data_IF_845039006419
#
_entry.id   IF_845039006419
#
_cell.length_a   1.000
_cell.length_b   1.000
_cell.length_c   1.000
_cell.angle_alpha   90.00
_cell.angle_beta   90.00
_cell.angle_gamma   90.00
#
_symmetry.space_group_name_H-M   'P 1'
#
loop_
_entity.id
_entity.type
_entity.pdbx_description
1 polymer ?
#
# COMPACT_ATOMS: atom_id res chain seq x y z
N UNK A 1 24.79 14.58 -41.58
CA UNK A 1 25.32 13.97 -40.63
C UNK A 1 25.57 14.59 -38.91
N UNK A 2 24.64 14.54 -38.28
CA UNK A 2 24.63 15.51 -37.43
C UNK A 2 25.15 14.18 -35.94
N UNK A 3 25.89 15.20 -35.41
CA UNK A 3 26.50 14.51 -34.35
C UNK A 3 25.57 14.54 -33.25
N UNK A 4 25.22 13.55 -32.80
CA UNK A 4 24.25 13.41 -31.34
C UNK A 4 25.56 13.48 -29.92
N UNK A 5 25.72 14.70 -29.06
CA UNK A 5 26.61 14.22 -27.65
C UNK A 5 25.64 13.54 -27.17
N UNK A 6 26.05 12.63 -26.96
CA UNK A 6 25.39 11.40 -25.72
C UNK A 6 26.96 11.85 -24.69
N UNK A 7 26.09 13.03 -23.27
CA UNK A 7 26.61 13.59 -22.25
C UNK A 7 25.83 12.62 -21.26
N UNK A 8 26.36 11.93 -20.20
CA UNK A 8 25.74 10.77 -19.27
C UNK A 8 24.86 11.53 -18.69
N UNK A 9 23.90 11.65 -18.39
CA UNK A 9 23.20 12.09 -17.24
C UNK A 9 23.61 11.82 -15.56
N UNK A 10 24.08 12.74 -15.15
CA UNK A 10 24.78 12.61 -13.54
C UNK A 10 23.97 12.71 -12.81
N UNK A 11 23.31 11.62 -12.76
CA UNK A 11 22.24 10.84 -11.85
C UNK A 11 23.17 10.55 -10.53
N UNK A 12 23.50 11.83 -9.56
CA UNK A 12 23.36 12.12 -8.08
C UNK A 12 22.20 11.20 -7.27
N UNK A 13 23.13 10.77 -7.09
CA UNK A 13 21.78 9.61 -5.90
C UNK A 13 21.47 10.35 -4.54
N UNK A 14 20.78 11.35 -4.56
CA UNK A 14 20.72 11.89 -3.32
C UNK A 14 20.20 11.25 -2.43
N UNK A 15 21.02 10.25 -1.46
CA UNK A 15 20.86 10.18 -0.41
C UNK A 15 20.42 10.52 0.75
N UNK A 16 19.30 11.42 0.63
CA UNK A 16 19.56 11.82 1.79
C UNK A 16 18.18 11.90 2.33
N UNK A 17 18.32 10.57 3.75
CA UNK A 17 17.10 10.52 4.42
C UNK A 17 16.26 11.60 4.96
N UNK A 18 16.18 12.37 4.27
CA UNK A 18 14.90 13.29 5.13
C UNK A 18 14.24 13.13 6.61
N UNK A 19 14.47 13.24 7.43
CA UNK A 19 13.58 13.22 9.02
C UNK A 19 12.72 13.80 8.06
N UNK A 20 11.46 12.48 8.16
CA UNK A 20 9.52 12.57 8.03
C UNK A 20 9.48 14.53 8.94
N UNK A 21 9.35 15.42 8.18
CA UNK A 21 8.94 16.79 8.84
C UNK A 21 7.56 16.11 9.07
N UNK A 22 7.25 16.44 10.84
CA UNK A 22 6.20 16.39 11.35
C UNK A 22 5.26 16.55 10.63
N UNK A 23 5.15 17.75 9.73
CA UNK A 23 3.70 18.15 9.21
C UNK A 23 3.39 17.54 8.12
N UNK A 24 4.44 16.70 7.19
CA UNK A 24 4.32 15.86 6.09
C UNK A 24 3.37 14.71 6.69
N UNK A 25 4.00 13.89 7.74
CA UNK A 25 3.01 13.45 8.27
C UNK A 25 1.72 13.47 9.13
N UNK A 26 1.68 14.51 9.43
CA UNK A 26 0.29 15.18 9.68
C UNK A 26 -0.95 15.49 8.31
N UNK A 27 -0.04 16.27 7.19
CA UNK A 27 -0.77 16.04 6.18
C UNK A 27 -1.27 14.65 4.96
N UNK A 28 -0.50 13.85 5.45
CA UNK A 28 -0.80 12.38 5.09
C UNK A 28 -1.86 11.53 5.87
N UNK A 29 -2.18 11.88 7.40
CA UNK A 29 -2.91 11.42 8.22
C UNK A 29 -3.80 12.44 7.97
N UNK A 30 -4.23 13.41 7.57
CA UNK A 30 -5.10 14.38 7.14
C UNK A 30 -6.21 13.23 5.93
N UNK A 31 -5.42 13.43 4.98
CA UNK A 31 -5.70 12.89 3.49
C UNK A 31 -6.17 11.49 3.66
N UNK A 32 -5.50 10.60 4.29
CA UNK A 32 -5.75 9.68 4.70
C UNK A 32 -7.29 9.04 5.14
N UNK A 33 -7.75 10.32 6.64
CA UNK A 33 -9.32 10.06 6.75
C UNK A 33 -9.99 11.02 6.41
N UNK A 34 -9.56 11.34 4.98
CA UNK A 34 -10.32 11.79 4.54
C UNK A 34 -10.71 10.72 3.20
N UNK A 35 -9.65 9.59 2.36
CA UNK A 35 -10.19 8.79 1.88
C UNK A 35 -10.98 7.63 2.68
N UNK A 36 -11.04 7.51 4.00
CA UNK A 36 -11.94 6.55 4.34
C UNK A 36 -12.99 6.86 4.95
N UNK A 37 -13.63 8.43 4.37
CA UNK A 37 -14.84 9.04 4.60
C UNK A 37 -16.06 8.53 4.16
N UNK A 38 -15.54 8.12 2.45
CA UNK A 38 -16.73 7.58 2.00
C UNK A 38 -17.08 6.20 1.81
N UNK A 39 -17.69 4.94 2.41
CA UNK A 39 -17.91 4.04 2.02
C UNK A 39 -19.33 3.89 2.97
N UNK A 40 -20.44 3.86 2.38
CA UNK A 40 -21.47 3.29 2.97
C UNK A 40 -21.26 1.93 3.73
N UNK A 41 -20.63 1.77 4.55
CA UNK A 41 -19.72 0.89 5.44
C UNK A 41 -20.37 0.38 6.78
N UNK A 42 -20.63 -1.22 7.13
CA UNK A 42 -20.58 -1.58 8.40
C UNK A 42 -18.92 -1.55 9.20
N UNK A 43 -18.93 -1.27 10.47
CA UNK A 43 -17.94 -0.76 11.20
C UNK A 43 -17.47 -2.47 11.84
N UNK A 44 -16.43 -3.07 11.07
CA UNK A 44 -15.72 -4.03 12.02
C UNK A 44 -14.03 -3.44 12.73
N UNK A 45 -13.99 -3.77 13.96
CA UNK A 45 -13.02 -4.02 14.85
C UNK A 45 -11.89 -4.83 14.80
N UNK A 46 -10.67 -4.74 14.93
CA UNK A 46 -9.96 -5.92 14.11
C UNK A 46 -8.64 -5.81 15.63
N UNK A 47 -8.00 -6.21 16.40
CA UNK A 47 -7.10 -6.06 17.09
C UNK A 47 -6.12 -7.01 16.75
N UNK A 48 -4.76 -5.94 16.14
CA UNK A 48 -3.41 -6.57 15.56
C UNK A 48 -2.32 -6.32 16.44
N UNK A 49 -1.09 -6.82 16.54
CA UNK A 49 -0.02 -6.36 16.83
C UNK A 49 0.28 -5.30 16.36
N UNK A 50 1.39 -4.12 17.37
CA UNK A 50 2.16 -3.34 16.39
C UNK A 50 3.04 -3.38 15.18
N UNK A 51 3.65 -4.48 15.62
CA UNK A 51 4.94 -5.16 14.20
C UNK A 51 4.08 -5.20 13.17
N UNK A 52 2.91 -5.90 12.69
CA UNK A 52 1.88 -6.47 12.17
C UNK A 52 1.23 -5.30 11.55
N UNK A 53 0.56 -4.06 11.72
CA UNK A 53 0.56 -2.68 11.35
C UNK A 53 1.55 -1.90 10.92
N UNK A 54 2.93 -2.25 11.22
CA UNK A 54 4.24 -1.34 10.71
C UNK A 54 4.15 -2.44 9.44
N UNK A 55 4.49 -3.59 9.53
CA UNK A 55 4.56 -4.16 7.89
C UNK A 55 3.49 -3.98 7.04
N UNK A 56 2.30 -3.57 7.36
CA UNK A 56 1.17 -3.07 6.05
C UNK A 56 1.15 -1.81 6.25
N UNK A 57 1.63 -1.07 7.00
CA UNK A 57 1.61 0.46 6.43
C UNK A 57 3.15 0.60 5.67
N UNK A 58 3.68 0.01 5.72
CA UNK A 58 4.83 0.20 4.89
C UNK A 58 5.01 -0.32 3.63
N UNK A 59 3.62 -1.48 3.35
CA UNK A 59 3.47 -2.01 2.10
C UNK A 59 2.55 -0.84 1.14
N UNK A 60 1.65 -0.34 2.25
CA UNK A 60 0.76 1.04 1.65
C UNK A 60 1.84 2.34 1.11
N UNK A 61 2.74 2.59 1.71
CA UNK A 61 3.96 3.37 1.47
C UNK A 61 4.73 3.00 0.38
N UNK A 62 4.88 1.93 0.19
CA UNK A 62 5.63 1.83 -1.21
C UNK A 62 4.81 1.89 -2.13
N UNK A 63 3.17 1.25 -2.30
CA UNK A 63 2.48 1.36 -3.02
C UNK A 63 2.18 2.96 -3.44
N UNK A 64 2.13 3.91 -2.62
CA UNK A 64 1.86 5.27 -2.78
C UNK A 64 0.34 5.33 -2.49
N UNK A 65 -0.08 4.28 -1.73
CA UNK A 65 -1.65 4.35 -1.29
C UNK A 65 -2.34 4.32 0.21
N UNK A 66 -2.74 4.85 0.69
CA UNK A 66 -3.56 5.37 2.10
C UNK A 66 -3.23 3.54 2.90
N UNK A 67 -2.76 3.74 4.30
CA UNK A 67 -2.88 2.49 4.69
C UNK A 67 -4.10 1.32 4.55
N UNK A 68 -5.17 2.34 4.85
CA UNK A 68 -6.57 1.70 5.10
C UNK A 68 -7.30 1.47 3.40
N UNK A 69 -6.93 2.00 2.39
CA UNK A 69 -7.16 1.42 1.34
C UNK A 69 -6.12 0.37 0.96
N UNK A 70 -5.48 0.23 1.32
CA UNK A 70 -4.06 -0.83 0.48
C UNK A 70 -4.76 -2.16 1.71
N UNK A 71 -4.96 -1.59 3.02
CA UNK A 71 -5.98 -3.49 3.47
C UNK A 71 -6.99 -3.41 3.06
N UNK A 72 -7.97 -3.10 3.21
CA UNK A 72 -8.94 -3.11 2.07
C UNK A 72 -9.04 -3.77 1.25
N UNK A 73 -8.22 -3.34 -0.16
CA UNK A 73 -7.51 -4.04 -1.23
C UNK A 73 -7.16 -5.35 -1.08
N UNK A 74 -6.03 -5.45 -0.07
CA UNK A 74 -5.09 -6.77 -0.01
C UNK A 74 -6.35 -7.85 0.74
N UNK A 75 -6.71 -7.24 1.83
CA UNK A 75 -8.14 -8.83 2.51
C UNK A 75 -9.20 -8.83 1.63
N UNK A 76 -9.39 -7.91 0.71
CA UNK A 76 -10.51 -8.81 -0.15
C UNK A 76 -9.66 -9.22 -1.61
N UNK A 77 -8.92 -9.01 -2.23
CA UNK A 77 -7.73 -10.06 -2.62
C UNK A 77 -7.82 -11.30 -2.82
N UNK A 78 -6.96 -11.26 -1.51
CA UNK A 78 -6.44 -12.51 -1.13
C UNK A 78 -7.77 -13.47 -0.97
N UNK A 79 -9.13 -12.79 -0.26
CA UNK A 79 -10.44 -13.28 0.26
C UNK A 79 -10.58 -14.34 -0.96
N UNK A 80 -11.16 -13.48 -2.02
CA UNK A 80 -10.81 -13.79 -3.56
C UNK A 80 -10.62 -14.92 -3.76
N UNK A 81 -8.91 -15.22 -3.91
CA UNK A 81 -8.37 -15.92 -4.55
C UNK A 81 -8.34 -17.50 -3.22
N UNK A 82 -8.23 -17.31 -1.88
CA UNK A 82 -8.77 -18.62 -1.23
C UNK A 82 -10.06 -19.09 -1.28
N UNK A 83 -11.14 -18.61 -1.96
CA UNK A 83 -12.14 -19.12 -2.13
C UNK A 83 -12.01 -19.73 -3.46
N UNK A 84 -11.66 -19.22 -4.76
CA UNK A 84 -11.10 -20.00 -5.88
C UNK A 84 -10.18 -21.24 -5.47
N UNK A 85 -9.17 -20.96 -4.91
CA UNK A 85 -8.15 -22.01 -4.10
C UNK A 85 -9.46 -23.43 -3.58
N UNK A 86 -9.84 -22.93 -2.38
CA UNK A 86 -10.53 -23.86 -1.78
C UNK A 86 -11.70 -24.41 -2.80
N UNK A 87 -12.15 -24.18 -3.43
CA UNK A 87 -13.44 -24.39 -4.69
C UNK A 87 -12.93 -25.37 -5.69
N UNK A 88 -11.92 -25.01 -6.11
CA UNK A 88 -10.82 -25.87 -6.81
C UNK A 88 -10.49 -27.15 -6.47
N UNK A 89 -9.99 -27.49 -5.12
CA UNK A 89 -9.54 -28.31 -3.83
C UNK A 89 -10.78 -29.45 -3.78
N UNK A 90 -12.11 -28.87 -3.35
CA UNK A 90 -13.20 -29.54 -3.47
C UNK A 90 -13.81 -30.04 -4.70
N UNK A 91 -13.75 -29.65 -5.92
CA UNK A 91 -13.88 -29.97 -7.09
C UNK A 91 -13.30 -31.21 -7.84
N UNK A 92 -11.86 -31.24 -7.38
CA UNK A 92 -11.18 -32.61 -7.67
C UNK A 92 -10.80 -33.78 -6.46
N UNK A 93 -11.83 -33.37 -5.01
CA UNK A 93 -11.98 -34.28 -4.45
C UNK A 93 -13.57 -35.62 -4.53
N UNK A 94 -13.96 -35.48 -5.47
CA UNK A 94 -15.23 -35.49 -6.11
C UNK A 94 -15.28 -35.95 -7.53
#
# INVERSE_FOLDING_TARGET
MAKQNDEPIDMRIVADRADEEPEVSELVTRLEAEAEREIADGTVTLRWGRDQIAVVKRAASLMGIPYQTYLKQVVFKQALADIEHAEAVFAHRH
#
